data_IF_878657061288
#
_entry.id   IF_878657061288
#
_cell.length_a   1.000
_cell.length_b   1.000
_cell.length_c   1.000
_cell.angle_alpha   90.00
_cell.angle_beta   90.00
_cell.angle_gamma   90.00
#
_symmetry.space_group_name_H-M   'P 1'
#
loop_
_entity.id
_entity.type
_entity.pdbx_description
1 polymer ?
#
# COMPACT_ATOMS: atom_id res chain seq x y z
N UNK A 1 13.44 14.48 26.93
CA UNK A 1 12.23 15.05 25.84
C UNK A 1 11.87 13.37 25.86
N UNK A 2 10.71 13.44 26.05
CA UNK A 2 9.64 11.93 25.95
C UNK A 2 9.24 12.31 24.29
N UNK A 3 9.29 11.30 23.12
CA UNK A 3 8.80 11.57 22.48
C UNK A 3 7.08 11.05 22.20
N UNK A 4 5.88 11.38 22.47
CA UNK A 4 4.62 10.80 22.12
C UNK A 4 4.48 9.55 21.21
N UNK A 5 4.79 8.50 21.94
CA UNK A 5 4.26 7.25 21.23
C UNK A 5 2.55 8.04 20.50
N UNK A 6 2.54 8.54 19.91
CA UNK A 6 1.39 8.32 18.83
C UNK A 6 0.96 6.56 19.02
N UNK A 7 0.10 6.22 20.32
CA UNK A 7 -0.27 5.02 20.04
C UNK A 7 -1.34 5.02 18.84
N UNK A 8 -1.06 3.78 17.41
CA UNK A 8 -2.02 3.80 16.80
C UNK A 8 -3.25 3.42 17.02
N UNK A 9 -4.29 4.71 17.21
CA UNK A 9 -5.83 4.46 17.02
C UNK A 9 -6.24 3.03 17.03
N UNK A 10 -6.96 2.36 17.90
CA UNK A 10 -7.47 0.69 18.03
C UNK A 10 -8.66 0.77 16.96
N UNK A 11 -8.63 1.69 16.98
CA UNK A 11 -10.17 1.77 15.75
C UNK A 11 -10.31 2.66 14.44
N UNK A 12 -10.45 1.46 13.20
CA UNK A 12 -10.10 1.96 12.16
C UNK A 12 -11.17 2.88 12.08
N UNK A 13 -10.05 4.04 11.00
CA UNK A 13 -10.90 5.35 11.06
C UNK A 13 -12.19 5.39 9.92
N UNK A 14 -12.10 4.17 9.27
CA UNK A 14 -13.55 3.76 8.17
C UNK A 14 -13.85 2.34 8.29
N UNK A 15 -14.63 1.97 8.00
CA UNK A 15 -14.79 0.22 8.30
C UNK A 15 -14.55 0.08 6.85
N UNK A 16 -13.68 -1.29 6.43
CA UNK A 16 -13.25 -1.57 5.57
C UNK A 16 -13.98 -3.27 5.19
N UNK A 17 -14.41 -3.66 6.39
CA UNK A 17 -14.78 -5.17 6.07
C UNK A 17 -15.36 -5.90 5.07
N UNK A 18 -16.25 -4.95 4.55
CA UNK A 18 -17.17 -5.02 2.97
C UNK A 18 -16.21 -5.49 1.81
N UNK A 19 -14.74 -5.45 2.00
CA UNK A 19 -13.69 -5.25 1.02
C UNK A 19 -12.40 -6.54 0.98
N UNK A 20 -12.67 -6.33 2.66
CA UNK A 20 -11.54 -7.59 3.46
C UNK A 20 -11.45 -8.71 3.35
N UNK A 21 -9.87 -9.54 2.51
CA UNK A 21 -10.53 -10.94 2.60
C UNK A 21 -10.20 -11.44 3.56
N UNK A 22 -11.24 -12.76 4.06
CA UNK A 22 -11.76 -13.12 5.06
C UNK A 22 -9.93 -13.56 6.13
N UNK A 23 -9.63 -13.60 6.95
CA UNK A 23 -8.70 -13.50 7.92
C UNK A 23 -7.59 -12.73 7.54
N UNK A 24 -7.82 -12.03 7.39
CA UNK A 24 -6.75 -10.30 6.91
C UNK A 24 -7.25 -9.33 8.13
N UNK A 25 -6.24 -9.39 8.63
CA UNK A 25 -6.24 -8.19 9.39
C UNK A 25 -5.11 -7.22 9.56
N UNK A 26 -5.29 -6.13 8.59
CA UNK A 26 -4.67 -4.92 7.83
C UNK A 26 -3.59 -4.44 8.95
N UNK A 27 -4.37 -4.08 10.18
CA UNK A 27 -4.07 -3.36 11.35
C UNK A 27 -2.37 -3.86 11.71
N UNK A 28 -2.51 -5.77 12.22
CA UNK A 28 -1.19 -6.37 12.14
C UNK A 28 -0.53 -6.53 11.54
N UNK A 29 -0.50 -5.73 9.81
CA UNK A 29 -0.02 -6.04 8.62
C UNK A 29 1.01 -4.25 8.71
N UNK A 30 -0.10 -3.41 8.96
CA UNK A 30 0.38 -1.83 9.09
C UNK A 30 1.39 -1.93 10.49
N UNK A 31 1.42 -2.95 11.57
CA UNK A 31 2.11 -3.47 12.58
C UNK A 31 3.24 -3.45 12.45
N UNK A 32 3.05 -4.77 11.83
CA UNK A 32 4.52 -5.51 11.42
C UNK A 32 5.29 -4.37 10.23
N UNK A 33 4.63 -3.44 9.69
CA UNK A 33 5.24 -2.85 8.93
C UNK A 33 6.03 -1.72 9.68
N UNK A 34 4.95 -0.81 10.69
CA UNK A 34 6.02 0.49 11.05
C UNK A 34 7.27 -0.62 12.44
N UNK A 35 7.86 -1.72 12.18
CA UNK A 35 9.37 -1.83 12.63
C UNK A 35 10.04 -1.32 11.49
N UNK A 36 9.75 -1.28 10.20
CA UNK A 36 11.15 -0.78 9.46
C UNK A 36 11.18 0.51 9.14
N UNK A 37 10.98 1.83 10.26
CA UNK A 37 10.84 3.04 10.51
C UNK A 37 11.17 3.88 9.63
N UNK A 38 11.29 3.35 8.62
CA UNK A 38 11.62 4.46 6.97
C UNK A 38 12.18 3.43 5.72
N UNK A 39 12.52 4.78 4.93
CA UNK A 39 12.99 3.98 3.40
C UNK A 39 14.41 3.63 3.50
N UNK A 40 14.87 2.46 4.03
CA UNK A 40 16.10 2.06 3.76
C UNK A 40 16.07 1.17 3.00
N UNK A 41 17.10 0.92 2.41
CA UNK A 41 17.52 -0.19 1.53
C UNK A 41 16.70 -1.82 1.76
N UNK A 42 17.17 -2.17 2.75
CA UNK A 42 16.14 -3.08 3.80
C UNK A 42 15.07 -2.77 3.83
N UNK A 43 14.40 -1.83 3.87
CA UNK A 43 12.92 -1.68 4.14
C UNK A 43 12.36 -2.10 2.45
N UNK A 44 12.86 -1.40 1.44
CA UNK A 44 12.49 -1.59 0.16
C UNK A 44 12.52 -2.82 -0.56
N UNK A 45 13.57 -3.78 -0.14
CA UNK A 45 13.42 -5.09 -0.50
C UNK A 45 12.65 -5.59 0.48
N UNK A 46 12.54 -5.74 1.68
CA UNK A 46 11.14 -6.92 2.30
C UNK A 46 9.91 -6.43 1.77
N UNK A 47 9.47 -5.13 1.87
CA UNK A 47 8.31 -4.77 1.02
C UNK A 47 8.05 -5.05 -0.12
N UNK A 48 9.11 -4.94 -0.98
CA UNK A 48 9.12 -5.83 -2.39
C UNK A 48 9.12 -6.99 -2.46
N UNK A 49 9.28 -8.01 -1.65
CA UNK A 49 9.30 -9.09 -1.52
C UNK A 49 7.75 -9.54 -0.82
N UNK A 50 7.38 -8.78 0.03
CA UNK A 50 5.79 -8.67 0.61
C UNK A 50 5.03 -8.62 -0.86
N UNK A 51 4.78 -7.66 -1.60
CA UNK A 51 3.49 -7.42 -1.96
C UNK A 51 4.14 -7.78 -3.95
N UNK A 52 5.38 -8.07 -4.21
CA UNK A 52 5.59 -8.84 -5.75
C UNK A 52 4.60 -9.53 -5.79
N UNK A 53 3.91 -9.54 -7.02
CA UNK A 53 3.15 -10.96 -7.77
C UNK A 53 3.79 -12.58 -7.22
N UNK A 54 2.76 -13.48 -6.46
CA UNK A 54 2.70 -14.11 -5.64
C UNK A 54 3.67 -14.09 -4.39
N UNK A 55 3.56 -12.97 -3.97
CA UNK A 55 3.93 -12.74 -2.41
C UNK A 55 3.22 -12.62 -1.50
N UNK A 56 3.85 -12.99 -0.44
CA UNK A 56 2.65 -12.79 1.08
C UNK A 56 1.18 -12.27 0.92
N UNK A 57 1.60 -10.66 0.16
CA UNK A 57 -0.01 -9.41 0.25
C UNK A 57 -0.21 -9.37 -1.29
N UNK A 58 0.33 -10.50 -2.11
CA UNK A 58 -0.18 -10.63 -3.19
C UNK A 58 -2.21 -11.37 -3.32
N UNK A 59 -2.84 -9.96 -2.72
CA UNK A 59 -4.34 -10.77 -2.40
C UNK A 59 -5.21 -10.89 -3.58
N UNK A 60 -4.44 -10.44 -4.92
CA UNK A 60 -5.45 -10.98 -6.40
C UNK A 60 -5.06 -12.64 -6.29
N UNK A 61 -4.01 -13.20 -5.87
CA UNK A 61 -4.42 -14.53 -6.10
C UNK A 61 -5.48 -15.57 -5.17
N UNK A 62 -6.04 -14.35 -4.24
CA UNK A 62 -7.04 -15.49 -3.46
C UNK A 62 -8.62 -14.98 -4.15
N UNK A 63 -8.50 -14.20 -5.31
CA UNK A 63 -9.23 -13.56 -5.75
C UNK A 63 -9.46 -12.17 -6.60
N UNK A 64 -9.90 -12.28 -7.79
CA UNK A 64 -9.73 -10.71 -8.35
C UNK A 64 -10.71 -9.69 -7.95
N UNK A 65 -11.74 -10.22 -7.29
CA UNK A 65 -12.33 -9.28 -6.47
C UNK A 65 -11.59 -8.49 -5.32
N UNK A 66 -10.83 -9.01 -4.93
CA UNK A 66 -9.57 -8.40 -3.97
C UNK A 66 -8.82 -7.26 -4.05
N UNK A 67 -8.85 -6.87 -5.82
CA UNK A 67 -7.58 -6.37 -6.63
C UNK A 67 -7.46 -4.60 -5.77
N UNK A 68 -8.98 -4.36 -5.34
CA UNK A 68 -9.08 -2.98 -4.64
C UNK A 68 -8.29 -2.78 -3.57
N UNK A 69 -8.82 -3.88 -2.98
CA UNK A 69 -8.15 -4.49 -0.97
C UNK A 69 -6.63 -4.66 -1.49
N UNK A 70 -6.02 -4.87 -2.19
CA UNK A 70 -4.29 -5.09 -2.59
C UNK A 70 -3.78 -3.73 -2.69
N UNK A 71 -4.59 -2.97 -3.60
CA UNK A 71 -4.37 -1.32 -3.76
C UNK A 71 -4.23 -0.86 -2.62
N UNK A 72 -5.11 -0.62 -1.70
CA UNK A 72 -5.46 -0.11 -0.28
C UNK A 72 -4.86 -0.64 0.74
N UNK A 73 -4.00 -1.80 0.43
CA UNK A 73 -3.22 -2.95 1.21
C UNK A 73 -1.91 -1.98 1.26
N UNK A 74 -1.73 -2.04 -0.13
CA UNK A 74 -0.16 -1.64 -0.46
C UNK A 74 -0.30 -0.07 0.27
N UNK A 75 -0.64 0.78 0.29
CA UNK A 75 -0.66 2.41 0.11
C UNK A 75 -0.70 2.11 2.06
N UNK A 76 -1.40 1.41 2.01
CA UNK A 76 -1.89 1.92 3.89
C UNK A 76 -0.49 0.84 4.65
N UNK A 77 0.26 -0.38 4.32
CA UNK A 77 1.18 -0.96 4.75
C UNK A 77 2.43 -0.42 4.07
N UNK A 78 2.52 0.24 3.28
CA UNK A 78 3.71 0.82 2.42
C UNK A 78 4.39 2.59 3.66
N UNK A 79 2.91 2.94 3.56
CA UNK A 79 2.89 4.32 4.32
C UNK A 79 3.52 4.01 6.13
N UNK A 80 2.68 2.42 6.61
CA UNK A 80 3.36 2.67 7.73
C UNK A 80 4.79 1.77 7.92
N UNK A 81 5.40 1.21 6.93
CA UNK A 81 7.11 0.72 6.63
C UNK A 81 7.61 2.42 6.96
N UNK A 82 7.33 3.45 6.69
CA UNK A 82 7.79 4.73 6.71
C UNK A 82 8.20 5.16 5.38
N UNK A 83 7.48 4.04 4.05
CA UNK A 83 8.29 4.65 2.57
C UNK A 83 7.26 5.93 2.74
N UNK A 84 7.83 6.79 1.90
CA UNK A 84 7.13 8.18 1.67
C UNK A 84 6.03 7.77 0.72
N UNK A 85 5.13 8.61 0.45
CA UNK A 85 3.86 8.17 -0.54
C UNK A 85 3.87 8.55 -2.18
N UNK A 86 4.71 9.49 -2.42
CA UNK A 86 5.32 9.26 -3.72
C UNK A 86 6.08 8.29 -4.24
N UNK A 87 6.81 7.62 -3.55
CA UNK A 87 7.40 6.63 -4.03
C UNK A 87 6.36 5.06 -3.87
N UNK A 88 6.11 5.30 -3.25
CA UNK A 88 4.32 4.42 -3.32
C UNK A 88 3.27 4.58 -4.67
N UNK A 89 2.98 5.38 -4.83
CA UNK A 89 1.96 5.96 -5.81
C UNK A 89 3.30 5.51 -7.20
N UNK A 90 4.53 6.28 -7.16
CA UNK A 90 5.23 5.93 -8.50
C UNK A 90 5.75 4.28 -8.55
N UNK A 91 6.25 3.33 -7.36
CA UNK A 91 6.13 2.00 -7.32
C UNK A 91 5.10 1.07 -7.83
N UNK A 92 4.16 1.58 -7.92
CA UNK A 92 2.27 0.96 -8.59
C UNK A 92 2.46 0.98 -9.70
N UNK A 93 2.51 2.22 -10.41
CA UNK A 93 2.66 2.42 -11.93
C UNK A 93 3.99 1.58 -12.46
N UNK A 94 5.47 1.66 -11.83
CA UNK A 94 6.28 0.67 -11.97
C UNK A 94 5.80 -0.86 -12.29
N UNK A 95 4.65 -0.75 -11.26
CA UNK A 95 5.01 -2.55 -11.46
C UNK A 95 3.68 -2.69 -12.23
N UNK A 96 2.49 -1.45 -12.58
CA UNK A 96 1.73 -2.12 -13.79
C UNK A 96 2.35 -1.95 -14.92
N UNK A 97 3.21 -0.97 -14.88
CA UNK A 97 3.58 -1.16 -16.53
C UNK A 97 4.62 -2.20 -16.96
N UNK A 98 5.72 -3.11 -15.68
CA UNK A 98 6.15 -4.10 -15.37
C UNK A 98 5.16 -5.89 -16.07
N UNK A 99 4.21 -5.81 -15.39
CA UNK A 99 3.03 -6.63 -15.49
C UNK A 99 2.35 -6.19 -17.04
N UNK A 100 2.29 -5.50 -18.34
CA UNK A 100 1.99 -5.02 -19.37
C UNK A 100 0.56 -4.86 -19.19
N UNK A 101 0.07 -4.13 -18.32
CA UNK A 101 -1.27 -4.21 -18.18
C UNK A 101 -1.80 -2.42 -18.38
N UNK A 102 -0.72 -1.93 -17.89
CA UNK A 102 -0.57 -0.05 -17.96
C UNK A 102 -1.32 0.23 -19.67
N UNK A 103 -1.94 1.53 -19.31
CA UNK A 103 -2.52 2.09 -20.90
C UNK A 103 -1.66 3.53 -21.03
N UNK A 104 -1.61 3.45 -22.26
CA UNK A 104 -0.52 4.72 -22.91
C UNK A 104 -1.01 6.01 -22.40
N UNK A 105 -2.19 5.70 -21.87
CA UNK A 105 -3.38 7.12 -21.29
C UNK A 105 -2.71 7.66 -19.58
N UNK A 106 -2.29 6.16 -19.01
CA UNK A 106 -2.36 6.79 -17.45
C UNK A 106 -0.61 7.00 -17.64
N UNK A 107 -0.31 7.40 -18.63
CA UNK A 107 1.44 7.50 -18.70
C UNK A 107 2.73 6.69 -18.40
N UNK A 108 3.67 7.19 -17.91
CA UNK A 108 4.63 7.04 -17.41
C UNK A 108 5.27 6.86 -16.06
N UNK A 109 5.85 6.15 -14.62
CA UNK A 109 6.33 5.62 -13.79
C UNK A 109 6.75 6.80 -13.51
N UNK A 110 7.44 7.26 -14.55
CA UNK A 110 8.75 8.65 -14.32
C UNK A 110 7.92 10.15 -14.69
N UNK A 111 6.44 10.13 -14.93
CA UNK A 111 5.83 11.78 -15.50
C UNK A 111 5.32 12.34 -14.24
N UNK A 112 4.10 12.15 -14.98
CA UNK A 112 2.59 12.87 -14.03
C UNK A 112 1.98 11.59 -13.46
N UNK A 113 1.30 12.50 -12.20
CA UNK A 113 0.16 11.40 -11.94
C UNK A 113 -0.99 10.91 -12.71
N UNK A 114 -1.29 9.38 -13.03
CA UNK A 114 -1.09 8.28 -12.14
C UNK A 114 0.44 7.70 -12.31
N UNK A 115 1.06 8.33 -12.62
CA UNK A 115 2.37 7.69 -12.71
C UNK A 115 1.86 6.32 -13.99
N UNK A 116 1.81 6.18 -14.75
CA UNK A 116 1.48 4.77 -15.51
C UNK A 116 0.85 3.35 -14.80
N UNK A 117 0.07 4.17 -13.22
CA UNK A 117 -0.91 3.38 -12.86
C UNK A 117 -2.37 3.47 -13.44
N UNK A 118 -3.20 2.48 -12.99
CA UNK A 118 -4.51 2.39 -13.43
C UNK A 118 -5.46 3.72 -12.18
N UNK A 119 -5.78 5.18 -12.65
CA UNK A 119 -6.38 5.46 -11.66
C UNK A 119 -7.21 5.02 -10.81
N UNK A 120 -8.38 4.18 -11.17
CA UNK A 120 -8.73 3.86 -9.62
C UNK A 120 -7.87 2.64 -8.73
N UNK A 121 -6.94 2.09 -9.05
CA UNK A 121 -6.01 1.54 -8.24
C UNK A 121 -4.82 2.41 -7.71
N UNK A 122 -4.64 3.44 -8.11
CA UNK A 122 -4.25 4.78 -7.39
C UNK A 122 -4.95 5.67 -6.89
N UNK A 123 -6.24 5.64 -6.73
CA UNK A 123 -7.55 5.90 -5.85
C UNK A 123 -7.43 4.85 -4.60
N UNK A 124 -7.59 4.34 -4.41
CA UNK A 124 -7.35 2.78 -3.31
C UNK A 124 -6.21 3.03 -2.86
N UNK A 125 -4.86 3.13 -3.26
CA UNK A 125 -3.99 3.67 -2.57
C UNK A 125 -3.25 4.75 -2.08
N UNK A 126 -4.22 6.35 -2.53
CA UNK A 126 -4.35 7.38 -1.66
C UNK A 126 -5.07 6.99 -0.64
N UNK A 127 -6.25 6.25 -1.04
CA UNK A 127 -7.56 5.87 0.48
C UNK A 127 -6.34 4.66 1.68
N UNK A 128 -5.96 3.94 1.18
CA UNK A 128 -4.79 2.97 2.20
C UNK A 128 -4.13 3.97 2.94
N UNK A 129 -3.13 5.15 2.34
CA UNK A 129 -1.99 5.68 2.99
C UNK A 129 -2.77 6.79 3.65
N UNK A 130 -4.14 7.10 3.32
CA UNK A 130 -4.78 8.08 4.29
C UNK A 130 -5.44 7.30 5.56
N UNK A 131 -5.95 5.69 5.44
CA UNK A 131 -6.21 5.03 6.56
C UNK A 131 -4.91 5.03 7.29
N UNK A 132 -4.10 4.59 7.22
CA UNK A 132 -2.77 4.82 7.87
C UNK A 132 -2.69 5.81 8.44
N UNK A 133 -2.63 7.01 7.98
CA UNK A 133 -2.60 8.51 8.74
C UNK A 133 -3.39 8.73 9.65
N UNK A 134 -4.70 8.55 9.52
CA UNK A 134 -5.96 8.50 10.38
C UNK A 134 -5.74 7.81 11.54
N UNK A 135 -5.25 6.35 11.62
CA UNK A 135 -4.84 5.57 12.36
C UNK A 135 -3.26 5.55 13.11
N UNK A 136 -3.21 6.53 13.15
CA UNK A 136 -1.50 6.80 13.56
C UNK A 136 -0.43 6.40 13.29
N UNK A 137 -0.06 5.88 12.26
CA UNK A 137 1.02 5.49 11.60
C UNK A 137 1.80 6.57 11.05
#
# INVERSE_FOLDING_TARGET
MRYPTLAASPHPPFDISGFTPTGVNIVNNMMLARFHRGPSALTYAWFYKQVRGHGPWDYKQRGRQFENFGNFHYGAVGHAAGIPDAVLLRGAGWAQNRAGTSNAEFGDWYGSSPYGDDPDDQAWIKMGINYAQRSGF
#
